data_IF_139308462991
#
_entry.id   IF_139308462991
#
_cell.length_a   1.000
_cell.length_b   1.000
_cell.length_c   1.000
_cell.angle_alpha   90.00
_cell.angle_beta   90.00
_cell.angle_gamma   90.00
#
_symmetry.space_group_name_H-M   'P 1'
#
loop_
_entity.id
_entity.type
_entity.pdbx_description
1 polymer ?
#
# COMPACT_ATOMS: atom_id res chain seq x y z
N UNK A 1 -8.00 -6.45 34.62
CA UNK A 1 -7.12 -6.39 33.76
C UNK A 1 -6.45 -7.61 32.82
N UNK A 2 -6.21 -8.97 33.72
CA UNK A 2 -5.36 -9.57 32.89
C UNK A 2 -6.52 -10.27 31.65
N UNK A 3 -7.86 -10.32 31.78
CA UNK A 3 -8.68 -10.61 31.08
C UNK A 3 -8.74 -9.71 30.21
N UNK A 4 -9.03 -8.01 29.89
CA UNK A 4 -9.04 -7.42 29.11
C UNK A 4 -7.91 -7.27 27.94
N UNK A 5 -6.76 -7.50 28.64
CA UNK A 5 -5.34 -7.90 28.23
C UNK A 5 -5.55 -9.76 27.28
N UNK A 6 -6.14 -10.48 27.34
CA UNK A 6 -6.43 -11.75 26.94
C UNK A 6 -7.03 -11.18 25.39
N UNK A 7 -8.53 -10.53 25.86
CA UNK A 7 -9.64 -10.24 24.65
C UNK A 7 -8.77 -9.13 23.79
N UNK A 8 -7.70 -8.62 24.17
CA UNK A 8 -7.39 -7.63 22.79
C UNK A 8 -6.28 -8.33 22.19
N UNK A 9 -5.29 -9.57 23.09
CA UNK A 9 -4.66 -10.66 22.43
C UNK A 9 -5.21 -10.99 21.22
N UNK A 10 -6.55 -11.77 21.54
CA UNK A 10 -7.41 -12.77 20.93
C UNK A 10 -7.98 -11.58 19.74
N UNK A 11 -8.04 -10.38 19.61
CA UNK A 11 -8.61 -9.36 18.82
C UNK A 11 -7.25 -9.21 18.12
N UNK A 12 -6.28 -9.08 18.37
CA UNK A 12 -5.39 -9.38 17.54
C UNK A 12 -4.72 -10.48 16.43
N UNK A 13 -4.86 -11.62 17.28
CA UNK A 13 -4.44 -13.13 16.67
C UNK A 13 -5.65 -13.07 15.58
N UNK A 14 -6.61 -12.93 15.97
CA UNK A 14 -7.45 -13.15 14.89
C UNK A 14 -7.60 -12.40 13.60
N UNK A 15 -7.32 -10.80 13.67
CA UNK A 15 -6.65 -10.08 13.15
C UNK A 15 -5.69 -10.22 11.93
N UNK A 16 -4.58 -11.21 12.45
CA UNK A 16 -3.44 -11.65 11.72
C UNK A 16 -3.90 -12.76 11.43
N UNK A 17 -4.98 -13.70 11.78
CA UNK A 17 -5.13 -15.09 11.22
C UNK A 17 -6.15 -14.46 9.68
N UNK A 18 -6.69 -13.94 10.01
CA UNK A 18 -7.84 -13.29 8.96
C UNK A 18 -7.26 -12.68 8.01
N UNK A 19 -5.91 -12.03 7.84
CA UNK A 19 -4.65 -11.01 6.84
C UNK A 19 -4.05 -12.44 6.46
N UNK A 20 -3.65 -13.68 7.01
CA UNK A 20 -3.06 -14.55 6.34
C UNK A 20 -3.87 -15.73 5.59
N UNK A 21 -4.95 -15.90 6.06
CA UNK A 21 -6.27 -16.73 5.48
C UNK A 21 -7.28 -15.89 5.43
N UNK A 22 -7.80 -15.27 3.96
CA UNK A 22 -9.01 -14.73 4.55
C UNK A 22 -9.98 -15.43 4.46
N UNK A 23 -11.28 -15.47 4.82
CA UNK A 23 -12.65 -15.89 4.43
C UNK A 23 -12.98 -15.74 3.32
N UNK A 24 -13.22 -16.39 2.16
CA UNK A 24 -13.74 -16.37 0.79
C UNK A 24 -15.13 -16.75 0.11
N UNK A 25 -15.96 -16.84 1.42
CA UNK A 25 -17.09 -16.86 1.55
C UNK A 25 -18.22 -16.42 1.55
N UNK A 26 -18.91 -15.65 0.43
CA UNK A 26 -20.14 -14.32 0.92
C UNK A 26 -21.19 -14.72 2.19
N UNK A 27 -21.31 -13.69 2.50
CA UNK A 27 -20.95 -12.31 2.85
C UNK A 27 -20.04 -11.81 3.74
N UNK A 28 -19.24 -13.40 4.50
CA UNK A 28 -18.27 -12.97 5.18
C UNK A 28 -16.96 -12.80 4.28
N UNK A 29 -16.32 -12.68 3.26
CA UNK A 29 -15.45 -11.87 2.66
C UNK A 29 -15.45 -10.61 2.48
N UNK A 30 -16.48 -9.56 2.48
CA UNK A 30 -16.71 -8.06 2.99
C UNK A 30 -15.84 -7.39 3.90
N UNK A 31 -16.27 -8.38 4.77
CA UNK A 31 -15.59 -8.45 6.52
C UNK A 31 -14.32 -9.27 6.52
N UNK A 32 -13.86 -10.16 6.26
CA UNK A 32 -12.50 -10.21 5.64
C UNK A 32 -11.89 -9.20 5.31
N UNK A 33 -12.33 -8.69 4.24
CA UNK A 33 -11.30 -7.93 3.42
C UNK A 33 -11.14 -6.96 4.02
N UNK A 34 -12.32 -6.13 4.82
CA UNK A 34 -12.14 -5.05 5.13
C UNK A 34 -11.15 -4.71 6.78
N UNK A 35 -11.19 -6.11 7.30
CA UNK A 35 -10.18 -6.48 8.86
C UNK A 35 -8.90 -6.67 8.16
N UNK A 36 -8.76 -7.81 7.15
CA UNK A 36 -7.22 -8.06 6.55
C UNK A 36 -6.46 -6.71 5.98
N UNK A 37 -7.20 -6.33 5.34
CA UNK A 37 -6.60 -5.05 4.63
C UNK A 37 -6.10 -4.11 5.88
N UNK A 38 -6.71 -3.69 6.74
CA UNK A 38 -5.93 -2.37 7.77
C UNK A 38 -4.67 -3.23 8.78
N UNK A 39 -4.99 -4.63 8.69
CA UNK A 39 -3.98 -5.29 9.37
C UNK A 39 -3.00 -5.33 8.60
N UNK A 40 -2.86 -6.06 7.27
CA UNK A 40 -2.04 -6.29 6.46
C UNK A 40 -1.10 -5.01 5.96
N UNK A 41 -2.04 -3.81 5.84
CA UNK A 41 -1.29 -2.77 5.32
C UNK A 41 -0.48 -2.02 6.42
N UNK A 42 -1.13 -2.47 7.73
CA UNK A 42 -0.62 -1.57 8.85
C UNK A 42 -0.02 -2.50 9.81
N UNK A 43 0.70 -3.81 9.38
CA UNK A 43 1.25 -4.42 10.22
C UNK A 43 2.05 -3.84 11.19
N UNK A 44 3.26 -3.47 10.39
CA UNK A 44 4.17 -2.59 11.34
C UNK A 44 3.84 -1.56 12.48
N UNK A 45 3.14 -0.45 12.26
CA UNK A 45 2.58 0.29 13.44
C UNK A 45 1.39 -0.96 14.41
N UNK A 46 0.92 -1.80 13.80
CA UNK A 46 0.59 -2.67 14.48
C UNK A 46 1.47 -3.45 15.57
N UNK A 47 2.22 -4.01 15.34
CA UNK A 47 3.30 -4.73 15.92
C UNK A 47 3.39 -3.81 16.96
N UNK A 48 4.02 -2.18 16.62
CA UNK A 48 4.60 -1.16 17.70
C UNK A 48 3.26 -0.72 18.40
N UNK A 49 2.14 -0.47 18.27
CA UNK A 49 1.08 -0.40 19.13
C UNK A 49 0.82 -1.41 20.46
N UNK A 50 0.91 -2.84 19.45
CA UNK A 50 0.77 -4.12 20.48
C UNK A 50 2.10 -3.92 21.76
N UNK A 51 2.77 -3.78 21.27
CA UNK A 51 4.35 -3.95 22.15
C UNK A 51 4.20 -2.98 23.46
N UNK A 52 3.73 -1.49 22.89
CA UNK A 52 3.51 -0.83 24.24
C UNK A 52 2.47 -1.19 25.17
N UNK A 53 1.08 -1.66 24.38
CA UNK A 53 0.16 -1.77 25.01
C UNK A 53 0.34 -3.21 25.63
N UNK A 54 0.93 -4.41 25.29
CA UNK A 54 1.44 -5.31 26.20
C UNK A 54 2.80 -4.97 27.08
N UNK A 55 3.30 -3.98 27.31
CA UNK A 55 4.22 -3.57 28.11
C UNK A 55 3.42 -2.52 29.20
N UNK A 56 2.41 -1.89 29.39
CA UNK A 56 1.92 -1.50 29.84
C UNK A 56 1.16 -2.73 30.73
N UNK A 57 0.28 -3.58 30.13
CA UNK A 57 0.01 -4.37 30.58
C UNK A 57 0.55 -5.37 31.80
N UNK A 58 1.70 -5.78 31.24
CA UNK A 58 2.79 -6.04 32.46
C UNK A 58 3.36 -5.79 33.19
N UNK A 59 3.41 -4.18 33.19
CA UNK A 59 3.74 -3.10 34.16
C UNK A 59 2.23 -2.84 35.22
N UNK A 60 1.66 -3.21 34.86
CA UNK A 60 0.31 -2.71 35.73
C UNK A 60 -0.02 -4.34 36.51
N UNK A 61 1.17 -5.59 36.20
CA UNK A 61 0.82 -6.52 36.78
C UNK A 61 -0.41 -7.71 36.49
N UNK A 62 -0.79 -7.70 34.73
CA UNK A 62 -1.16 -9.01 34.27
C UNK A 62 -0.29 -10.32 34.34
N UNK A 63 0.50 -10.10 34.16
CA UNK A 63 1.65 -11.22 34.24
C UNK A 63 1.55 -11.75 35.37
N UNK A 64 0.84 -11.55 36.71
CA UNK A 64 0.69 -12.25 38.34
C UNK A 64 -0.67 -13.32 37.72
N UNK A 65 -1.18 -12.72 36.87
CA UNK A 65 -1.80 -13.98 36.84
C UNK A 65 -1.93 -15.16 35.69
N UNK A 66 -2.43 -16.17 35.53
CA UNK A 66 -2.25 -17.60 34.34
C UNK A 66 -3.13 -16.96 32.93
N UNK A 67 -3.93 -15.89 33.40
CA UNK A 67 -4.83 -15.26 32.25
C UNK A 67 -3.79 -14.77 31.59
N UNK A 68 -3.08 -13.67 32.17
CA UNK A 68 -2.34 -12.38 31.48
C UNK A 68 -1.15 -13.03 30.92
N UNK A 69 -0.51 -14.54 31.65
CA UNK A 69 0.62 -15.20 30.99
C UNK A 69 0.10 -15.78 29.53
N UNK A 70 -1.42 -16.47 29.71
CA UNK A 70 -1.91 -17.17 28.19
C UNK A 70 -1.78 -15.81 27.50
N UNK A 71 -2.15 -14.70 27.55
CA UNK A 71 -2.53 -13.12 26.91
C UNK A 71 -1.10 -12.98 26.06
N UNK A 72 0.12 -12.99 27.19
CA UNK A 72 1.14 -12.80 26.56
C UNK A 72 1.80 -13.91 25.17
N UNK A 73 1.44 -15.30 25.66
CA UNK A 73 1.73 -16.26 24.77
C UNK A 73 1.12 -15.91 23.52
N UNK A 74 -0.55 -15.77 23.26
CA UNK A 74 -1.25 -15.03 22.43
C UNK A 74 -0.32 -13.52 21.64
N UNK A 75 0.04 -13.18 21.96
CA UNK A 75 0.35 -11.82 21.45
C UNK A 75 1.75 -11.84 20.88
N UNK A 76 2.22 -13.14 21.60
CA UNK A 76 3.43 -13.30 20.58
C UNK A 76 3.54 -14.13 19.61
N UNK A 77 2.02 -15.13 19.87
CA UNK A 77 2.17 -15.74 18.48
C UNK A 77 1.81 -14.87 17.50
N UNK A 78 0.76 -13.81 17.94
CA UNK A 78 0.37 -12.87 17.06
C UNK A 78 1.29 -11.80 16.20
N UNK A 79 2.56 -11.79 16.94
CA UNK A 79 3.65 -10.95 16.24
C UNK A 79 4.54 -11.58 15.82
N UNK A 80 4.45 -13.43 15.48
CA UNK A 80 5.24 -13.96 14.78
C UNK A 80 4.53 -13.90 13.65
N UNK A 81 2.75 -14.33 13.42
CA UNK A 81 1.61 -13.58 12.02
C UNK A 81 2.54 -12.27 11.17
N UNK A 82 2.65 -11.34 12.66
CA UNK A 82 2.75 -10.12 12.29
C UNK A 82 4.22 -9.93 11.20
N UNK A 83 4.80 -10.62 11.74
CA UNK A 83 6.35 -10.59 11.16
C UNK A 83 6.39 -10.97 9.12
N UNK A 84 4.97 -12.60 9.93
CA UNK A 84 5.33 -13.25 8.65
C UNK A 84 4.65 -12.79 7.42
N UNK A 85 3.40 -11.38 8.00
CA UNK A 85 2.90 -10.36 6.60
C UNK A 85 3.85 -9.92 6.08
N UNK A 86 4.55 -9.13 7.00
CA UNK A 86 5.59 -7.89 6.71
C UNK A 86 6.45 -9.19 5.98
N UNK A 87 7.48 -9.90 6.12
CA UNK A 87 8.27 -10.58 5.03
C UNK A 87 7.47 -11.13 3.44
N UNK A 88 6.36 -11.27 3.41
CA UNK A 88 5.62 -11.33 2.59
C UNK A 88 5.54 -10.19 1.97
N UNK A 89 4.86 -9.19 2.57
CA UNK A 89 5.44 -8.07 1.62
C UNK A 89 6.57 -7.66 1.06
N UNK A 90 8.16 -7.76 2.07
CA UNK A 90 9.55 -7.18 0.96
C UNK A 90 9.59 -8.40 0.26
N UNK A 91 8.85 -9.23 0.03
CA UNK A 91 9.15 -10.77 -0.74
C UNK A 91 8.58 -10.03 -2.30
N UNK A 92 6.75 -9.57 -2.07
CA UNK A 92 6.15 -9.15 -3.27
C UNK A 92 7.00 -7.86 -3.62
N UNK A 93 7.54 -7.17 -3.11
CA UNK A 93 8.02 -5.94 -3.66
C UNK A 93 9.38 -6.14 -4.64
N UNK A 94 10.26 -7.28 -3.87
CA UNK A 94 11.30 -7.49 -4.87
C UNK A 94 10.87 -8.31 -5.80
N UNK A 95 10.01 -9.37 -5.67
CA UNK A 95 9.06 -10.03 -7.20
C UNK A 95 8.60 -8.92 -8.08
N UNK A 96 7.80 -8.14 -7.72
CA UNK A 96 7.85 -7.21 -8.64
C UNK A 96 8.64 -6.25 -9.32
N UNK A 97 9.54 -6.01 -8.51
CA UNK A 97 10.97 -5.34 -9.22
C UNK A 97 11.99 -5.60 -9.96
N UNK A 98 11.75 -7.28 -9.45
CA UNK A 98 12.57 -7.93 -10.74
C UNK A 98 11.81 -8.40 -12.06
N UNK A 99 10.58 -8.45 -11.88
CA UNK A 99 9.54 -8.85 -12.91
C UNK A 99 9.64 -7.44 -14.08
N UNK A 100 9.35 -6.23 -13.65
CA UNK A 100 9.51 -5.10 -14.21
C UNK A 100 11.21 -4.78 -14.73
N UNK A 101 11.80 -5.13 -14.12
CA UNK A 101 13.30 -4.98 -14.70
C UNK A 101 13.68 -5.74 -15.71
N UNK A 102 12.86 -7.04 -15.44
CA UNK A 102 13.45 -7.88 -17.03
C UNK A 102 12.00 -7.65 -18.27
N UNK A 103 10.80 -7.26 -18.01
CA UNK A 103 9.79 -6.84 -18.85
C UNK A 103 10.09 -5.46 -19.79
N UNK A 104 11.56 -4.65 -18.84
CA UNK A 104 11.16 -3.35 -19.61
C UNK A 104 12.46 -2.95 -20.12
N UNK A 105 13.72 -3.78 -19.92
CA UNK A 105 14.73 -3.88 -20.05
C UNK A 105 15.45 -2.84 -19.64
N UNK A 106 14.63 -2.33 -18.25
CA UNK A 106 15.23 -1.05 -17.32
C UNK A 106 15.53 -1.56 -16.49
N UNK A 107 17.32 -1.08 -16.39
CA UNK A 107 17.63 -0.98 -15.02
C UNK A 107 17.69 -0.19 -14.25
N UNK A 108 16.92 0.10 -13.26
CA UNK A 108 16.65 0.95 -12.05
C UNK A 108 18.05 0.85 -11.66
N UNK A 109 18.57 2.32 -11.71
CA UNK A 109 19.45 2.75 -11.25
C UNK A 109 19.13 2.67 -9.40
N UNK A 110 19.60 1.95 -8.47
CA UNK A 110 18.83 1.81 -7.33
C UNK A 110 18.91 3.28 -6.72
N UNK A 111 19.37 4.39 -7.27
CA UNK A 111 19.17 6.12 -6.86
C UNK A 111 18.07 6.49 -7.41
N UNK A 112 17.75 5.91 -8.73
CA UNK A 112 16.40 6.62 -9.49
C UNK A 112 15.09 6.02 -8.54
N UNK A 113 14.75 5.23 -8.31
CA UNK A 113 13.74 4.40 -7.57
C UNK A 113 13.75 3.95 -6.24
N UNK A 114 14.49 5.61 -5.58
CA UNK A 114 14.07 5.19 -4.03
C UNK A 114 13.36 6.01 -3.73
N UNK A 115 12.05 5.08 -3.78
CA UNK A 115 10.96 5.37 -3.86
C UNK A 115 10.50 4.96 -1.76
N UNK A 116 11.65 4.21 -1.18
CA UNK A 116 11.90 4.72 -0.06
C UNK A 116 11.95 6.33 0.11
N UNK A 117 10.66 7.19 0.77
CA UNK A 117 10.12 8.49 1.42
C UNK A 117 11.05 8.51 2.29
N UNK A 118 11.59 9.12 3.09
CA UNK A 118 11.68 9.21 4.34
C UNK A 118 10.00 9.18 5.13
N UNK A 119 10.46 8.07 5.95
CA UNK A 119 9.35 7.39 6.78
C UNK A 119 7.85 8.40 7.16
N UNK A 120 8.74 9.83 6.88
CA UNK A 120 7.58 11.05 7.22
C UNK A 120 6.61 11.53 5.63
N UNK A 121 7.39 11.39 4.56
CA UNK A 121 7.02 11.44 3.43
C UNK A 121 5.64 10.91 2.84
N UNK A 122 6.09 9.74 3.21
CA UNK A 122 4.79 8.64 3.27
C UNK A 122 3.57 8.53 3.71
N UNK A 123 3.60 9.33 5.09
CA UNK A 123 2.75 9.43 6.26
C UNK A 123 1.76 11.03 6.04
N UNK A 124 2.48 11.93 4.94
CA UNK A 124 1.82 12.87 4.79
C UNK A 124 1.07 12.44 3.06
N UNK A 125 -0.55 12.77 3.46
CA UNK A 125 -0.84 12.32 2.39
C UNK A 125 -1.37 13.34 1.68
N UNK A 126 -1.10 15.03 2.05
CA UNK A 126 -0.99 16.05 1.47
C UNK A 126 0.12 16.28 0.81
N UNK A 127 1.37 16.11 0.22
CA UNK A 127 2.32 15.89 -0.74
C UNK A 127 2.08 16.42 -1.35
N UNK A 128 2.13 18.12 -2.09
CA UNK A 128 1.95 18.49 -3.20
C UNK A 128 2.41 18.39 -4.03
N UNK A 129 1.61 18.43 -5.21
CA UNK A 129 1.97 18.80 -7.13
C UNK A 129 3.34 18.85 -7.59
N UNK A 130 4.42 17.75 -7.55
CA UNK A 130 5.82 19.27 -8.46
C UNK A 130 5.14 19.77 -9.54
N UNK A 131 6.02 20.79 -9.40
CA UNK A 131 5.59 21.66 -10.34
C UNK A 131 5.86 21.18 -11.53
N UNK A 132 6.66 20.10 -12.04
CA UNK A 132 7.31 19.92 -13.44
C UNK A 132 6.57 18.84 -14.02
N UNK A 133 5.32 18.49 -13.30
CA UNK A 133 4.56 17.45 -14.09
C UNK A 133 2.97 18.01 -14.50
N UNK A 134 3.36 17.60 -16.24
CA UNK A 134 1.50 18.31 -16.91
C UNK A 134 1.02 17.50 -16.39
N UNK A 135 -0.41 18.20 -16.70
CA UNK A 135 -1.43 16.75 -16.50
C UNK A 135 -2.65 17.23 -17.37
N UNK A 136 -2.77 16.54 -18.21
CA UNK A 136 -3.86 16.59 -19.75
C UNK A 136 -5.26 15.45 -19.05
N UNK A 137 -6.22 16.60 -18.32
CA UNK A 137 -7.62 15.67 -17.72
C UNK A 137 -8.59 15.18 -18.94
N UNK A 138 -9.28 14.14 -18.39
CA UNK A 138 -10.48 14.27 -19.09
C UNK A 138 -10.59 13.81 -20.38
N UNK A 139 -9.48 13.03 -20.69
CA UNK A 139 -9.34 12.72 -22.57
C UNK A 139 -10.69 12.02 -22.24
N UNK A 140 -11.78 12.08 -23.00
CA UNK A 140 -12.39 10.99 -23.81
C UNK A 140 -12.22 10.04 -25.09
N UNK A 141 -11.61 9.17 -24.46
CA UNK A 141 -10.81 8.37 -25.55
C UNK A 141 -11.92 6.74 -26.00
N UNK A 142 -13.43 7.50 -25.93
CA UNK A 142 -14.38 6.78 -26.94
C UNK A 142 -15.27 7.66 -27.38
N UNK A 143 -15.61 8.98 -27.13
CA UNK A 143 -15.82 9.83 -27.99
C UNK A 143 -16.98 9.98 -26.99
N UNK A 144 -18.10 9.48 -26.70
CA UNK A 144 -19.48 9.34 -25.51
C UNK A 144 -19.14 10.41 -24.91
N UNK A 145 -18.48 11.24 -24.08
CA UNK A 145 -18.25 11.87 -23.44
C UNK A 145 -18.83 11.64 -21.73
N UNK A 146 -19.35 9.87 -22.02
CA UNK A 146 -18.92 9.75 -20.13
C UNK A 146 -17.75 9.55 -19.52
N UNK A 147 -18.35 10.19 -18.22
CA UNK A 147 -16.95 10.34 -17.18
C UNK A 147 -16.18 9.20 -16.52
N UNK A 148 -17.12 7.88 -16.58
CA UNK A 148 -16.34 6.64 -16.52
C UNK A 148 -15.42 6.45 -17.47
N UNK A 149 -15.77 7.15 -18.91
CA UNK A 149 -14.64 6.49 -20.22
C UNK A 149 -14.03 7.93 -20.45
N UNK A 150 -13.03 8.44 -19.10
CA UNK A 150 -12.18 9.59 -19.78
C UNK A 150 -10.90 9.30 -18.57
N UNK A 151 -10.12 9.22 -19.12
CA UNK A 151 -8.62 9.16 -18.81
C UNK A 151 -8.10 10.97 -18.93
N UNK A 152 -7.06 10.43 -17.36
CA UNK A 152 -5.97 10.97 -17.11
C UNK A 152 -4.55 10.84 -17.68
N UNK A 153 -3.58 11.86 -18.01
CA UNK A 153 -2.45 11.87 -19.13
C UNK A 153 -1.58 12.69 -17.72
N UNK A 154 -0.59 11.73 -17.06
CA UNK A 154 0.67 12.55 -16.38
C UNK A 154 1.78 12.50 -17.39
N UNK A 155 2.82 13.51 -17.85
CA UNK A 155 4.27 13.60 -18.26
C UNK A 155 4.79 14.68 -17.84
N UNK A 156 6.08 14.85 -18.27
CA UNK A 156 6.64 15.97 -18.14
C UNK A 156 6.18 16.48 -19.65
N UNK A 157 6.46 17.88 -19.46
CA UNK A 157 6.45 19.02 -20.36
C UNK A 157 7.53 18.72 -21.61
N UNK A 158 6.73 18.65 -22.96
CA UNK A 158 7.37 18.71 -23.90
C UNK A 158 8.98 19.46 -23.97
N UNK A 159 10.39 19.55 -24.00
CA UNK A 159 11.36 20.14 -24.25
C UNK A 159 11.20 20.31 -25.39
N UNK A 160 11.49 21.72 -26.02
CA UNK A 160 11.30 22.15 -27.08
C UNK A 160 12.36 22.21 -28.02
N UNK A 161 13.32 21.35 -27.97
CA UNK A 161 14.66 20.87 -28.74
C UNK A 161 14.42 20.26 -29.76
N UNK A 162 13.74 20.89 -30.94
CA UNK A 162 13.43 20.53 -32.55
C UNK A 162 14.17 19.23 -32.95
N UNK A 163 15.06 18.48 -32.41
CA UNK A 163 16.45 17.35 -32.77
C UNK A 163 16.78 16.65 -31.95
N UNK A 164 15.98 16.48 -30.57
CA UNK A 164 16.00 15.05 -29.80
C UNK A 164 15.23 14.20 -30.47
N UNK A 165 15.34 12.93 -31.33
CA UNK A 165 14.43 12.13 -31.70
C UNK A 165 13.33 11.73 -30.37
N UNK A 166 12.42 11.46 -30.79
CA UNK A 166 10.90 11.46 -30.47
C UNK A 166 11.51 10.01 -29.18
N UNK A 167 11.99 10.37 -27.94
CA UNK A 167 12.44 8.87 -27.39
C UNK A 167 11.04 8.08 -27.11
N UNK A 168 11.21 6.95 -26.99
CA UNK A 168 9.75 6.46 -26.59
C UNK A 168 9.83 6.07 -25.51
N UNK A 169 8.80 6.98 -24.07
CA UNK A 169 9.09 6.60 -23.27
C UNK A 169 8.10 5.73 -22.93
N UNK A 170 8.50 5.08 -21.87
CA UNK A 170 7.85 3.65 -20.86
C UNK A 170 6.38 3.88 -20.81
N UNK A 171 5.07 3.62 -21.08
CA UNK A 171 3.84 3.73 -20.68
C UNK A 171 3.56 2.97 -19.76
N UNK A 172 3.07 3.69 -18.30
CA UNK A 172 2.04 2.89 -17.27
C UNK A 172 0.76 3.43 -17.17
N UNK A 173 -0.10 2.29 -17.57
CA UNK A 173 -1.17 2.23 -17.63
C UNK A 173 -1.55 1.85 -15.91
N UNK A 174 -2.68 2.60 -15.62
CA UNK A 174 -3.39 2.55 -13.85
C UNK A 174 -4.26 2.48 -14.21
N UNK A 175 -4.85 1.21 -13.54
CA UNK A 175 -6.50 0.85 -13.48
C UNK A 175 -6.78 1.05 -11.68
N UNK A 176 -7.58 2.02 -11.57
CA UNK A 176 -7.89 2.28 -10.14
C UNK A 176 -8.38 0.83 -9.55
N UNK A 177 -8.39 0.39 -8.32
CA UNK A 177 -8.86 -0.23 -7.39
C UNK A 177 -10.40 -0.14 -6.82
N UNK A 178 -10.80 -0.76 -6.08
CA UNK A 178 -12.23 -0.54 -5.51
C UNK A 178 -13.41 -1.30 -5.54
N UNK A 179 -13.20 -2.93 -6.05
CA UNK A 179 -13.98 -4.16 -6.46
C UNK A 179 -14.88 -4.00 -7.31
N UNK A 180 -14.60 -3.04 -8.22
CA UNK A 180 -16.05 -2.52 -9.49
C UNK A 180 -16.95 -1.78 -8.76
N UNK A 181 -17.01 -1.07 -7.40
CA UNK A 181 -18.03 -0.73 -7.09
C UNK A 181 -17.95 0.56 -6.58
N UNK A 182 -16.71 0.76 -6.29
CA UNK A 182 -16.16 2.24 -6.17
C UNK A 182 -14.79 2.48 -6.63
N UNK A 183 -14.74 3.78 -6.85
CA UNK A 183 -13.09 4.20 -7.60
C UNK A 183 -13.13 5.39 -8.40
N UNK A 184 -11.94 5.85 -8.12
CA UNK A 184 -11.66 7.27 -9.94
C UNK A 184 -10.35 7.56 -9.81
N UNK A 185 -10.08 7.95 -11.19
CA UNK A 185 -8.45 8.05 -11.62
C UNK A 185 -8.40 9.39 -10.55
N UNK A 186 -9.36 10.02 -9.88
CA UNK A 186 -8.57 10.96 -9.41
C UNK A 186 -8.26 10.96 -7.70
N UNK A 187 -8.43 9.68 -7.19
CA UNK A 187 -8.12 9.42 -5.78
C UNK A 187 -7.55 8.74 -5.48
N UNK A 188 -6.90 7.49 -6.54
CA UNK A 188 -6.18 6.56 -6.12
C UNK A 188 -4.69 6.82 -7.34
N UNK A 189 -3.51 6.00 -6.47
CA UNK A 189 -2.30 6.25 -7.16
C UNK A 189 -1.67 7.59 -7.02
N UNK A 190 -1.79 8.27 -6.56
CA UNK A 190 -0.82 9.78 -6.63
C UNK A 190 0.29 9.48 -5.67
N UNK A 191 0.51 9.33 -5.04
CA UNK A 191 2.08 8.83 -4.64
C UNK A 191 2.60 8.37 -5.95
N UNK A 192 2.12 6.81 -6.35
CA UNK A 192 3.09 6.51 -7.22
C UNK A 192 2.90 6.99 -8.65
N UNK A 193 2.19 8.13 -8.92
CA UNK A 193 1.95 9.18 -9.98
C UNK A 193 3.51 10.36 -9.73
N UNK A 194 3.38 10.63 -8.43
CA UNK A 194 4.23 11.47 -8.13
C UNK A 194 5.55 10.81 -8.46
N UNK A 195 6.07 9.84 -8.19
CA UNK A 195 7.79 9.51 -8.26
C UNK A 195 8.11 8.88 -9.76
N UNK A 196 7.34 8.66 -10.76
CA UNK A 196 7.91 7.75 -11.89
C UNK A 196 7.44 9.03 -12.88
N UNK A 197 6.83 10.00 -12.94
CA UNK A 197 6.65 10.70 -13.78
C UNK A 197 8.07 11.72 -14.10
N UNK A 198 8.28 12.28 -12.58
CA UNK A 198 9.63 13.03 -13.05
C UNK A 198 11.05 12.09 -13.66
N UNK A 199 10.80 10.71 -14.13
CA UNK A 199 12.12 9.94 -13.94
C UNK A 199 11.53 9.77 -15.48
N UNK A 200 10.69 10.57 -16.47
CA UNK A 200 9.89 10.42 -17.68
C UNK A 200 9.18 9.39 -18.37
N UNK A 201 8.57 8.53 -17.10
CA UNK A 201 7.65 7.36 -17.94
C UNK A 201 6.44 8.23 -18.07
N UNK A 202 5.88 8.00 -19.06
CA UNK A 202 4.35 9.00 -19.52
C UNK A 202 3.17 7.91 -18.58
N UNK A 203 2.41 8.61 -17.73
CA UNK A 203 1.23 7.79 -17.57
C UNK A 203 -0.03 8.16 -18.00
N UNK A 204 -1.10 6.68 -17.71
CA UNK A 204 -2.65 6.98 -18.27
C UNK A 204 -2.82 6.76 -17.18
N UNK A 205 -3.97 7.36 -16.52
CA UNK A 205 -4.60 6.52 -15.37
C UNK A 205 -6.32 6.77 -15.71
N UNK A 206 -7.08 5.66 -15.90
CA UNK A 206 -8.33 5.27 -16.29
C UNK A 206 -9.34 5.11 -14.98
#
# INVERSE_FOLDING_TARGET
>A
MAWLYLILSLVLLLNVAISIRPIRVSPLSNFSFAVGWLTCELAIPWFAISVVVTSLFVIYGASDSAVGIAASIVTAIAWIGLGHIVSVAYGAAKTCKDALEEGLDFKSDSNTLNIAGSFWRDFVPFSWKPKSIEVIKNIDYVGDNIRRHKLDIYRLPPVDNSNESKTLSPVLLYIHGGAWMIGSKEQQAKPLIKTLAPQGILRISI
#
